data_IF_990515528834
#
_entry.id   IF_990515528834
#
_cell.length_a   1.000
_cell.length_b   1.000
_cell.length_c   1.000
_cell.angle_alpha   90.00
_cell.angle_beta   90.00
_cell.angle_gamma   90.00
#
_symmetry.space_group_name_H-M   'P 1'
#
loop_
_entity.id
_entity.type
_entity.pdbx_description
1 polymer ?
#
# COMPACT_ATOMS: atom_id res chain seq x y z
N UNK A 1 -5.65 -2.60 -41.47
CA UNK A 1 -5.06 -2.63 -40.26
C UNK A 1 -4.25 -1.95 -40.31
N UNK A 2 -4.69 -1.06 -39.59
CA UNK A 2 -3.69 -0.25 -38.14
C UNK A 2 -3.09 -0.64 -37.30
N UNK A 3 -1.92 -0.63 -37.51
CA UNK A 3 -0.63 -1.42 -36.51
C UNK A 3 -0.86 0.03 -35.03
N UNK A 4 -1.47 -0.70 -34.28
CA UNK A 4 -1.41 0.17 -32.68
C UNK A 4 -0.10 0.86 -32.86
N UNK A 5 0.44 1.65 -32.32
CA UNK A 5 1.29 2.53 -31.96
C UNK A 5 1.95 1.46 -30.95
N UNK A 6 3.14 1.17 -31.18
CA UNK A 6 4.29 0.33 -30.01
C UNK A 6 4.08 0.81 -28.31
N UNK A 7 3.10 1.78 -28.28
CA UNK A 7 3.52 2.76 -26.80
C UNK A 7 2.20 3.06 -26.39
N UNK A 8 1.19 2.57 -26.74
CA UNK A 8 -0.45 3.11 -26.39
C UNK A 8 0.04 3.25 -24.57
N UNK A 9 -0.40 4.02 -24.06
CA UNK A 9 -0.59 3.74 -22.64
C UNK A 9 -2.17 3.35 -22.19
N UNK A 10 -1.77 2.15 -21.32
CA UNK A 10 -2.93 1.14 -21.25
C UNK A 10 -3.27 1.43 -20.09
N UNK A 11 -4.75 1.12 -19.28
CA UNK A 11 -4.99 1.20 -17.77
C UNK A 11 -4.08 0.59 -17.27
N UNK A 12 -3.23 -0.72 -17.48
CA UNK A 12 -2.63 -1.76 -16.79
C UNK A 12 -1.46 -1.11 -16.47
N UNK A 13 -0.79 -0.33 -17.60
CA UNK A 13 -0.03 0.32 -17.26
C UNK A 13 0.37 1.65 -16.13
N UNK A 14 -1.04 2.08 -16.19
CA UNK A 14 -0.92 3.23 -15.28
C UNK A 14 -1.07 2.58 -14.08
N UNK A 15 -1.75 1.76 -13.33
CA UNK A 15 -1.95 0.74 -12.33
C UNK A 15 0.04 0.58 -12.07
N UNK A 16 0.71 -0.29 -12.52
CA UNK A 16 1.68 -0.76 -12.17
C UNK A 16 2.93 0.54 -12.03
N UNK A 17 2.43 2.00 -12.82
CA UNK A 17 3.31 2.93 -12.80
C UNK A 17 2.64 4.02 -11.05
N UNK A 18 1.38 3.81 -10.46
CA UNK A 18 0.65 3.80 -9.54
C UNK A 18 1.06 3.20 -8.33
N UNK A 19 1.05 1.90 -8.69
CA UNK A 19 1.79 0.94 -7.64
C UNK A 19 3.49 0.94 -7.30
N UNK A 20 4.07 1.24 -8.33
CA UNK A 20 5.37 1.59 -8.53
C UNK A 20 6.11 2.83 -7.49
N UNK A 21 5.03 3.87 -7.69
CA UNK A 21 5.25 5.25 -6.80
C UNK A 21 4.68 5.26 -5.74
N UNK A 22 3.53 4.22 -5.23
CA UNK A 22 3.59 3.98 -3.73
C UNK A 22 4.36 2.49 -3.04
N UNK A 23 5.58 2.47 -3.67
CA UNK A 23 6.43 1.57 -2.98
C UNK A 23 6.34 -0.14 -3.41
N UNK A 24 5.65 0.03 -4.48
CA UNK A 24 5.07 -1.64 -4.57
C UNK A 24 6.26 -2.38 -5.37
N UNK A 25 7.40 -1.99 -4.98
CA UNK A 25 8.49 -2.80 -5.62
C UNK A 25 9.43 -3.72 -3.80
N UNK A 26 9.05 -3.33 -2.99
CA UNK A 26 9.50 -3.30 -1.26
C UNK A 26 7.99 -3.42 -0.28
N UNK A 27 6.94 -3.53 -0.89
CA UNK A 27 5.53 -3.52 -0.08
C UNK A 27 3.99 -3.76 -0.65
N UNK A 28 3.54 -4.66 0.02
CA UNK A 28 2.39 -4.47 -0.46
C UNK A 28 1.22 -3.23 -0.08
N UNK A 29 0.55 -3.39 -1.52
CA UNK A 29 -0.18 -1.91 -1.40
C UNK A 29 -1.47 -1.81 -1.52
N UNK A 30 -2.39 -1.37 -0.51
CA UNK A 30 -4.34 -1.50 -1.16
C UNK A 30 -4.26 -1.11 -2.30
N UNK A 31 -5.86 -1.80 -2.95
CA UNK A 31 -6.48 -1.32 -3.77
C UNK A 31 -6.95 -0.19 -3.93
N UNK A 32 -7.37 0.71 -2.76
CA UNK A 32 -7.64 1.87 -2.99
C UNK A 32 -7.12 3.48 -2.75
N UNK A 33 -5.24 3.00 -2.08
CA UNK A 33 -4.55 3.61 -2.67
C UNK A 33 -4.04 3.24 -3.96
N UNK A 34 -3.87 2.23 -4.78
CA UNK A 34 -3.53 2.28 -5.57
C UNK A 34 -4.88 3.12 -6.79
N UNK A 35 -5.70 3.27 -6.45
CA UNK A 35 -6.76 3.99 -6.99
C UNK A 35 -6.75 5.50 -6.91
N UNK A 36 -6.57 5.71 -5.91
CA UNK A 36 -6.00 7.55 -5.87
C UNK A 36 -5.12 7.36 -6.37
N UNK A 37 -3.82 7.13 -6.32
CA UNK A 37 -2.47 7.23 -7.30
C UNK A 37 -3.26 6.97 -9.00
N UNK A 38 -3.97 5.70 -8.96
CA UNK A 38 -4.34 6.29 -10.93
C UNK A 38 -4.72 7.21 -10.95
N UNK A 39 -6.09 7.05 -10.55
CA UNK A 39 -6.97 8.85 -10.98
C UNK A 39 -6.04 9.60 -10.51
N UNK A 40 -5.01 10.18 -10.27
CA UNK A 40 -4.21 10.89 -10.26
C UNK A 40 -2.99 11.43 -11.64
N UNK A 41 -2.83 10.01 -11.76
CA UNK A 41 -2.38 9.83 -13.30
C UNK A 41 -2.85 9.59 -14.44
N UNK A 42 -3.80 9.78 -14.35
CA UNK A 42 -5.33 9.27 -15.60
C UNK A 42 -6.28 9.57 -15.32
N UNK A 43 -6.64 11.03 -14.59
CA UNK A 43 -8.04 11.49 -14.20
C UNK A 43 -9.56 10.61 -15.39
N UNK A 44 -9.12 11.00 -16.16
CA UNK A 44 -10.35 10.25 -17.09
C UNK A 44 -10.57 8.62 -17.57
N UNK A 45 -9.54 8.16 -16.81
CA UNK A 45 -9.45 6.44 -17.08
C UNK A 45 -10.00 5.53 -15.93
N UNK A 46 -9.75 6.54 -14.88
CA UNK A 46 -10.27 5.72 -13.55
C UNK A 46 -11.19 7.14 -12.67
N UNK A 47 -11.67 7.87 -13.32
CA UNK A 47 -12.78 8.18 -12.56
C UNK A 47 -14.10 7.96 -13.23
N UNK A 48 -15.86 7.70 -12.50
CA UNK A 48 -16.88 8.01 -13.32
C UNK A 48 -17.14 8.53 -13.84
N UNK A 49 -17.74 7.97 -15.63
CA UNK A 49 -18.40 9.21 -16.49
C UNK A 49 -19.15 10.56 -15.98
N UNK A 50 -20.24 9.66 -15.07
CA UNK A 50 -21.09 11.21 -14.78
C UNK A 50 -20.51 11.63 -13.93
N UNK A 51 -19.63 10.89 -13.05
CA UNK A 51 -19.21 12.35 -11.47
C UNK A 51 -17.73 11.75 -11.80
N UNK A 52 -17.34 12.92 -12.33
CA UNK A 52 -15.48 12.69 -12.58
C UNK A 52 -14.60 12.68 -11.48
N UNK A 53 -15.18 12.94 -10.26
CA UNK A 53 -14.92 13.28 -8.83
C UNK A 53 -14.86 12.10 -8.53
N UNK A 54 -15.59 11.10 -8.50
CA UNK A 54 -15.24 10.10 -7.83
C UNK A 54 -14.47 8.71 -8.47
N UNK A 55 -13.72 8.17 -8.00
CA UNK A 55 -12.86 7.10 -8.17
C UNK A 55 -13.80 5.87 -8.89
N UNK A 56 -13.45 5.12 -10.07
CA UNK A 56 -13.68 4.08 -10.17
C UNK A 56 -12.49 3.05 -9.99
N UNK A 57 -13.35 2.81 -8.78
CA UNK A 57 -12.62 1.44 -7.65
C UNK A 57 -12.38 0.15 -9.00
N UNK A 58 -13.55 -0.28 -9.60
CA UNK A 58 -13.67 -1.53 -10.52
C UNK A 58 -13.05 -1.89 -11.43
N UNK A 59 -12.98 -0.35 -12.29
CA UNK A 59 -11.79 0.16 -13.34
C UNK A 59 -10.26 -0.22 -12.86
N UNK A 60 -10.50 0.25 -11.58
CA UNK A 60 -8.81 0.36 -10.94
C UNK A 60 -8.60 -1.68 -10.77
N UNK A 61 -9.35 -2.89 -10.07
CA UNK A 61 -9.37 -3.74 -9.45
C UNK A 61 -9.21 -4.50 -11.37
N UNK A 62 -10.03 -4.07 -12.24
CA UNK A 62 -9.85 -4.92 -13.49
C UNK A 62 -8.21 -4.28 -14.37
N UNK A 63 -8.28 -3.28 -14.45
CA UNK A 63 -6.44 -2.92 -14.75
C UNK A 63 -5.27 -3.40 -13.77
N UNK A 64 -5.94 -3.71 -12.52
CA UNK A 64 -4.76 -4.33 -11.89
C UNK A 64 -4.82 -6.43 -11.94
N UNK A 65 -6.01 -6.93 -12.14
CA UNK A 65 -5.93 -8.09 -12.58
C UNK A 65 -5.45 -8.39 -14.12
N UNK A 66 -5.56 -7.33 -14.82
CA UNK A 66 -5.21 -7.46 -15.72
C UNK A 66 -3.53 -7.78 -16.46
N UNK A 67 -3.11 -6.32 -15.49
CA UNK A 67 -1.64 -6.42 -15.40
C UNK A 67 -1.33 -7.78 -14.71
N UNK A 68 -2.08 -8.26 -13.68
CA UNK A 68 -2.04 -10.07 -13.22
C UNK A 68 -1.05 -10.99 -14.18
N UNK A 69 -1.89 -10.60 -15.37
CA UNK A 69 -1.88 -11.83 -16.36
C UNK A 69 -0.60 -12.35 -17.13
N UNK A 70 -0.47 -13.38 -17.57
CA UNK A 70 0.57 -13.62 -18.06
C UNK A 70 0.65 -12.71 -19.76
N UNK A 71 -0.12 -12.69 -20.45
CA UNK A 71 -0.56 -12.46 -21.61
C UNK A 71 -0.36 -10.62 -21.62
N UNK A 72 -0.20 -10.10 -20.24
CA UNK A 72 0.48 -8.77 -20.24
C UNK A 72 1.97 -8.54 -19.62
N UNK A 73 2.49 -9.50 -19.32
CA UNK A 73 4.06 -9.55 -19.08
C UNK A 73 3.79 -9.70 -17.43
N UNK A 74 2.90 -10.33 -16.69
CA UNK A 74 2.82 -10.58 -15.28
C UNK A 74 3.65 -9.07 -13.91
N UNK A 75 3.15 -8.30 -14.37
CA UNK A 75 3.74 -7.27 -13.63
C UNK A 75 3.44 -7.06 -12.47
N UNK A 76 2.17 -7.50 -11.85
CA UNK A 76 2.03 -7.47 -10.32
C UNK A 76 1.46 -8.91 -10.08
N UNK A 77 1.74 -9.09 -8.79
CA UNK A 77 0.95 -9.77 -8.17
C UNK A 77 0.16 -9.56 -6.86
N UNK A 78 -0.66 -10.70 -6.65
CA UNK A 78 -1.67 -10.10 -5.20
C UNK A 78 -3.01 -10.19 -5.75
N UNK A 79 -3.92 -9.55 -4.44
CA UNK A 79 -5.33 -9.25 -4.87
C UNK A 79 -6.11 -8.45 -4.34
N UNK A 80 -6.79 -8.01 -3.84
CA UNK A 80 -8.21 -7.31 -3.51
C UNK A 80 -7.64 -7.41 -1.71
N UNK A 81 -7.36 -8.81 -0.93
CA UNK A 81 -7.56 -8.65 0.21
C UNK A 81 -6.07 -8.77 0.64
N UNK A 82 -5.32 -8.88 -0.24
CA UNK A 82 -3.86 -9.47 -0.24
C UNK A 82 -2.91 -8.14 -0.38
N UNK A 83 -3.75 -6.49 -0.87
CA UNK A 83 -3.25 -5.91 -1.81
C UNK A 83 -2.27 -6.70 -2.74
N UNK A 84 -1.64 -5.50 -3.48
CA UNK A 84 -0.43 -5.42 -4.65
C UNK A 84 0.99 -5.44 -4.04
N UNK A 85 1.58 -6.03 -5.27
CA UNK A 85 2.95 -5.60 -5.32
C UNK A 85 3.66 -6.06 -6.98
N UNK A 86 4.78 -5.12 -6.91
CA UNK A 86 5.29 -5.55 -8.36
C UNK A 86 6.27 -6.85 -8.39
N UNK A 87 5.83 -7.61 -9.15
CA UNK A 87 6.99 -8.54 -9.52
C UNK A 87 8.53 -8.14 -10.57
N UNK A 88 8.94 -9.09 -10.23
CA UNK A 88 10.58 -8.60 -10.60
C UNK A 88 10.20 -7.87 -12.09
N UNK A 89 9.26 -8.75 -12.85
CA UNK A 89 9.24 -8.44 -14.29
C UNK A 89 8.63 -7.04 -14.40
N UNK A 90 7.66 -6.63 -13.29
CA UNK A 90 6.69 -5.42 -13.04
C UNK A 90 7.89 -4.19 -12.85
N UNK A 91 9.01 -4.62 -11.67
CA UNK A 91 10.42 -3.29 -11.61
C UNK A 91 10.72 -3.49 -12.85
N UNK A 92 11.22 -4.33 -13.32
CA UNK A 92 12.06 -3.65 -14.75
C UNK A 92 11.26 -3.79 -15.87
N UNK A 93 9.95 -3.48 -16.24
CA UNK A 93 9.35 -2.84 -16.47
C UNK A 93 9.33 -1.36 -16.42
N UNK A 94 8.86 -0.96 -15.31
CA UNK A 94 9.06 0.17 -14.68
C UNK A 94 10.36 1.01 -15.02
N UNK A 95 11.56 0.49 -14.86
CA UNK A 95 12.47 1.13 -15.22
C UNK A 95 12.61 1.05 -16.52
N UNK A 96 12.65 0.45 -17.42
CA UNK A 96 12.83 0.86 -18.97
C UNK A 96 11.74 1.65 -19.52
N UNK A 97 10.09 1.62 -19.26
CA UNK A 97 9.46 2.14 -19.90
C UNK A 97 8.60 3.24 -18.79
N UNK A 98 9.10 3.39 -17.92
CA UNK A 98 8.25 4.02 -16.47
C UNK A 98 8.15 5.84 -16.73
N UNK A 99 9.73 6.07 -16.99
CA UNK A 99 9.63 7.64 -17.71
C UNK A 99 9.03 7.81 -18.47
N UNK A 100 9.35 7.59 -19.68
CA UNK A 100 8.29 7.97 -21.09
C UNK A 100 7.06 7.79 -20.83
N UNK A 101 6.29 6.34 -20.00
CA UNK A 101 5.05 6.67 -19.57
C UNK A 101 5.06 7.75 -18.88
N UNK A 102 5.72 8.27 -17.56
CA UNK A 102 5.32 9.34 -17.14
C UNK A 102 4.81 10.50 -17.65
N UNK A 103 5.94 11.15 -18.40
CA UNK A 103 5.72 11.85 -19.51
C UNK A 103 4.49 12.45 -20.33
N UNK A 104 4.42 10.63 -21.06
CA UNK A 104 2.84 11.00 -22.05
C UNK A 104 1.47 11.16 -20.81
N UNK A 105 1.83 10.85 -19.94
CA UNK A 105 1.06 11.24 -18.72
C UNK A 105 0.63 12.39 -18.33
N UNK A 106 1.66 13.45 -17.97
CA UNK A 106 1.50 14.73 -17.69
C UNK A 106 1.24 15.61 -18.44
N UNK A 107 1.31 15.11 -19.71
CA UNK A 107 0.57 16.22 -20.95
C UNK A 107 -1.13 16.08 -20.38
N UNK A 108 -1.71 15.59 -19.14
CA UNK A 108 -3.17 15.16 -19.36
C UNK A 108 -3.30 15.29 -17.64
N UNK A 109 -2.88 15.56 -16.48
CA UNK A 109 -2.89 16.14 -15.48
C UNK A 109 -2.26 16.10 -14.27
N UNK A 110 -1.91 17.70 -13.68
CA UNK A 110 -1.27 17.94 -12.26
C UNK A 110 -2.83 17.11 -11.33
N UNK A 111 -1.97 17.96 -10.16
CA UNK A 111 -0.69 17.71 -9.12
C UNK A 111 -0.98 17.05 -7.95
N UNK A 112 -1.10 15.75 -8.45
CA UNK A 112 -1.60 14.72 -7.68
C UNK A 112 -0.38 13.97 -6.68
N UNK A 113 0.78 14.59 -6.38
CA UNK A 113 1.69 14.32 -4.90
C UNK A 113 0.40 14.96 -3.76
N UNK A 114 0.37 16.09 -3.79
CA UNK A 114 -0.99 16.30 -2.38
C UNK A 114 -1.98 15.83 -1.93
N UNK A 115 -2.55 15.07 -2.80
CA UNK A 115 -3.92 14.53 -2.48
C UNK A 115 -3.29 12.88 -2.09
N UNK A 116 -2.25 12.02 -2.51
CA UNK A 116 -1.91 11.06 -1.79
C UNK A 116 -1.44 11.20 -0.15
N UNK A 117 -0.76 12.32 0.08
CA UNK A 117 0.06 12.44 0.98
C UNK A 117 -1.30 12.94 1.96
N UNK A 118 -2.41 13.95 1.71
CA UNK A 118 -3.74 13.44 2.39
C UNK A 118 -4.31 12.46 2.62
N UNK A 119 -3.82 11.41 2.03
CA UNK A 119 -5.25 10.29 1.84
C UNK A 119 -4.15 9.17 2.90
N UNK A 120 -3.15 9.09 2.69
CA UNK A 120 -1.82 8.68 3.69
C UNK A 120 -2.10 9.02 5.03
N UNK A 121 -2.24 10.34 4.93
CA UNK A 121 -2.58 10.93 6.67
C UNK A 121 -3.37 10.63 7.32
N UNK A 122 -4.86 11.17 6.49
CA UNK A 122 -6.34 10.52 6.63
C UNK A 122 -6.50 9.16 7.75
N UNK A 123 -5.25 8.12 6.89
CA UNK A 123 -5.63 6.59 6.60
C UNK A 123 -4.76 6.44 8.22
N UNK A 124 -3.56 7.37 8.63
CA UNK A 124 -2.71 7.12 9.73
C UNK A 124 -4.04 7.72 10.83
N UNK A 125 -4.55 8.62 10.52
CA UNK A 125 -5.35 9.51 11.47
C UNK A 125 -6.49 8.30 11.80
N UNK A 126 -6.91 7.63 11.08
CA UNK A 126 -8.12 6.74 11.43
C UNK A 126 -8.10 5.79 12.43
N UNK A 127 -6.65 5.11 11.37
CA UNK A 127 -6.07 3.88 12.11
C UNK A 127 -5.59 4.33 13.52
N UNK A 128 -4.29 5.10 13.80
CA UNK A 128 -4.36 5.56 15.42
C UNK A 128 -5.64 6.04 15.92
N UNK A 129 -6.31 6.42 15.57
CA UNK A 129 -7.94 6.59 16.67
C UNK A 129 -8.58 5.18 16.49
N UNK A 130 -8.28 4.31 16.01
CA UNK A 130 -9.11 2.57 15.83
C UNK A 130 -8.19 2.35 17.24
N UNK A 131 -6.57 2.30 16.94
CA UNK A 131 -6.20 1.38 17.81
C UNK A 131 -6.48 2.25 19.34
N UNK A 132 -5.96 3.40 19.37
CA UNK A 132 -6.37 4.18 20.96
C UNK A 132 -7.96 3.44 21.59
N UNK A 133 -8.63 3.03 20.48
CA UNK A 133 -9.76 2.49 21.71
C UNK A 133 -10.07 0.78 21.85
N UNK A 134 -9.57 0.09 21.53
CA UNK A 134 -8.38 -1.43 21.54
C UNK A 134 -8.54 -1.28 23.16
N UNK A 135 -9.15 -2.54 23.56
CA UNK A 135 -8.66 -3.06 24.81
C UNK A 135 -7.12 -3.56 25.20
N UNK A 136 -6.64 -3.87 23.66
CA UNK A 136 -4.98 -3.67 23.65
C UNK A 136 -4.31 -2.62 24.09
N UNK A 137 -5.00 -1.62 23.59
CA UNK A 137 -4.24 -0.32 23.62
C UNK A 137 -4.01 -0.10 25.27
N UNK A 138 -5.30 0.27 25.96
CA UNK A 138 -5.75 0.70 27.39
C UNK A 138 -4.91 -0.33 28.08
N UNK A 139 -4.49 -1.46 28.01
CA UNK A 139 -3.84 -2.71 28.92
C UNK A 139 -2.08 -2.26 28.70
N UNK A 140 -1.80 -2.16 27.57
CA UNK A 140 -0.58 -1.62 27.64
C UNK A 140 -0.17 -0.53 28.04
N UNK A 141 -1.03 0.46 27.88
CA UNK A 141 -0.92 1.86 28.57
C UNK A 141 -1.29 2.04 29.70
N UNK A 142 -1.70 1.01 30.37
CA UNK A 142 -1.55 0.71 31.86
C UNK A 142 -0.32 -0.18 32.22
N UNK A 143 0.38 -0.75 31.56
CA UNK A 143 1.75 -1.56 32.01
C UNK A 143 1.29 -2.97 31.85
N UNK A 144 -0.39 -3.23 32.11
CA UNK A 144 -1.06 -4.31 31.81
C UNK A 144 -0.68 -5.49 30.91
N UNK A 145 -0.55 -7.36 31.48
CA UNK A 145 -0.44 -7.70 30.26
C UNK A 145 -1.60 -8.11 29.25
N UNK A 146 -1.36 -7.87 27.59
CA UNK A 146 -2.26 -7.87 26.80
C UNK A 146 -1.95 -9.43 26.27
N UNK A 147 -3.43 -9.87 25.89
CA UNK A 147 -3.48 -11.51 25.38
C UNK A 147 -3.66 -11.79 23.80
N UNK A 148 -2.72 -12.07 23.13
CA UNK A 148 -2.49 -12.64 21.53
C UNK A 148 -3.63 -12.39 21.10
N UNK A 149 -4.98 -12.84 21.63
CA UNK A 149 -6.21 -12.33 20.76
C UNK A 149 -6.10 -10.92 20.63
N UNK A 150 -6.24 -9.97 21.79
CA UNK A 150 -6.23 -9.18 21.79
C UNK A 150 -4.58 -8.12 21.07
N UNK A 151 -4.02 -8.62 20.76
CA UNK A 151 -3.11 -7.97 20.39
C UNK A 151 -3.21 -8.23 18.71
N UNK A 152 -3.80 -9.66 18.37
CA UNK A 152 -4.49 -10.08 16.47
C UNK A 152 -5.94 -8.64 16.19
N UNK A 153 -6.43 -8.21 17.12
CA UNK A 153 -7.58 -7.16 16.72
C UNK A 153 -7.00 -5.86 16.72
N UNK A 154 -5.11 -5.68 16.84
CA UNK A 154 -4.48 -4.25 16.51
C UNK A 154 -4.62 -4.59 14.75
N UNK A 155 -4.15 -5.71 14.34
CA UNK A 155 -3.99 -6.19 12.88
C UNK A 155 -4.73 -6.26 12.24
N UNK A 156 -6.36 -6.19 12.59
CA UNK A 156 -7.48 -6.62 12.11
C UNK A 156 -7.66 -8.43 11.36
N UNK A 157 -7.00 -8.95 12.95
CA UNK A 157 -6.90 -10.50 12.21
C UNK A 157 -8.10 -11.07 13.12
N UNK A 158 -8.70 -11.55 12.64
CA UNK A 158 -9.58 -13.13 13.53
C UNK A 158 -9.56 -13.92 12.95
N UNK A 159 -10.46 -14.96 13.63
CA UNK A 159 -10.53 -16.25 13.48
C UNK A 159 -10.39 -16.78 12.08
N UNK A 160 -11.40 -16.01 11.25
CA UNK A 160 -11.48 -16.05 9.77
C UNK A 160 -10.22 -15.73 9.09
N UNK A 161 -8.96 -15.36 9.18
CA UNK A 161 -8.11 -14.67 8.71
C UNK A 161 -6.80 -15.70 8.26
N UNK A 162 -6.93 -16.42 7.32
CA UNK A 162 -6.14 -17.66 6.73
C UNK A 162 -4.52 -17.00 7.64
N UNK A 163 -3.57 -17.74 7.96
CA UNK A 163 -2.27 -18.08 8.49
C UNK A 163 -1.46 -17.29 7.76
N UNK A 164 -1.97 -17.50 6.20
CA UNK A 164 -0.96 -16.84 5.45
C UNK A 164 -0.78 -15.20 5.46
N UNK A 165 -2.28 -14.78 5.46
CA UNK A 165 -2.23 -13.58 5.49
C UNK A 165 -2.33 -12.44 7.18
N UNK A 166 -1.78 -13.15 7.81
CA UNK A 166 -1.84 -12.59 8.85
C UNK A 166 -0.39 -11.66 8.91
N UNK A 167 0.63 -12.46 8.50
CA UNK A 167 2.22 -11.57 8.66
C UNK A 167 2.14 -10.46 7.29
N UNK A 168 0.82 -10.50 6.49
CA UNK A 168 0.82 -9.55 5.75
C UNK A 168 0.18 -8.54 6.39
N UNK A 169 -0.68 -8.24 7.10
CA UNK A 169 -1.54 -7.52 7.97
C UNK A 169 -1.27 -6.71 8.69
N UNK A 170 -0.43 -7.51 9.74
CA UNK A 170 0.81 -7.07 10.95
C UNK A 170 1.73 -5.95 9.86
N UNK A 171 2.67 -6.71 9.40
CA UNK A 171 3.62 -5.84 8.19
C UNK A 171 3.00 -4.42 7.72
N UNK A 172 1.87 -4.74 7.26
CA UNK A 172 1.09 -3.25 6.81
C UNK A 172 1.26 -2.31 7.74
N UNK A 173 0.14 -2.72 9.17
CA UNK A 173 0.07 -1.84 9.93
C UNK A 173 1.56 -1.28 11.06
N UNK A 174 2.17 -2.11 10.54
CA UNK A 174 4.02 -1.52 11.13
C UNK A 174 4.68 -0.74 10.16
N UNK A 175 3.91 -0.63 8.82
CA UNK A 175 4.41 0.17 7.94
C UNK A 175 3.96 1.44 7.87
N UNK A 176 2.61 1.42 8.25
CA UNK A 176 1.59 2.83 8.18
C UNK A 176 1.77 3.16 9.62
N UNK A 177 1.89 2.46 10.54
CA UNK A 177 2.34 3.41 12.39
C UNK A 177 3.18 2.90 12.86
N UNK A 178 4.36 1.86 12.52
CA UNK A 178 5.45 1.89 13.30
C UNK A 178 6.21 2.75 13.85
N UNK A 179 6.51 4.01 12.44
CA UNK A 179 7.07 5.13 13.32
C UNK A 179 6.38 6.40 14.19
N UNK A 180 4.96 6.16 13.85
CA UNK A 180 4.00 7.07 14.38
C UNK A 180 4.82 7.33 16.21
N UNK A 181 5.07 8.44 16.46
CA UNK A 181 5.22 8.90 18.05
C UNK A 181 4.52 8.29 19.06
N UNK A 182 2.89 8.45 18.56
CA UNK A 182 2.11 8.04 19.17
C UNK A 182 1.79 7.02 19.72
N UNK A 183 1.65 6.29 18.74
CA UNK A 183 1.47 4.27 18.50
C UNK A 183 2.34 3.61 18.57
N UNK A 184 3.32 3.86 17.68
CA UNK A 184 4.33 3.10 16.99
C UNK A 184 4.98 2.08 18.09
N UNK A 185 5.41 2.39 19.03
CA UNK A 185 5.88 1.82 20.19
C UNK A 185 4.97 0.54 20.04
N UNK A 186 3.88 0.63 20.78
CA UNK A 186 2.82 -0.22 20.82
C UNK A 186 2.26 -1.29 19.56
N UNK A 187 2.42 -0.86 18.33
CA UNK A 187 2.09 -1.32 17.29
C UNK A 187 3.40 -2.70 17.31
N UNK A 188 4.60 -1.82 17.37
CA UNK A 188 5.90 -3.06 17.21
C UNK A 188 5.69 -3.88 17.98
N UNK A 189 5.36 -3.69 19.54
CA UNK A 189 5.53 -4.80 20.81
C UNK A 189 4.39 -5.58 20.37
N UNK A 190 3.04 -5.24 19.81
CA UNK A 190 1.87 -6.20 19.53
C UNK A 190 2.29 -7.16 17.72
N UNK A 191 3.14 -6.42 17.58
CA UNK A 191 3.67 -7.24 15.99
C UNK A 191 4.10 -8.65 16.27
N UNK A 192 5.12 -8.16 17.71
CA UNK A 192 5.86 -9.30 17.82
C UNK A 192 5.54 -10.06 18.40
N UNK A 193 4.67 -10.26 19.23
CA UNK A 193 3.67 -10.89 19.86
C UNK A 193 2.70 -11.72 19.34
N UNK A 194 2.13 -11.25 17.80
CA UNK A 194 1.02 -11.96 16.88
C UNK A 194 2.01 -12.70 15.99
N UNK A 195 2.98 -12.63 15.47
CA UNK A 195 4.10 -13.03 14.66
C UNK A 195 5.11 -13.74 15.19
N UNK A 196 5.48 -13.58 15.98
CA UNK A 196 7.04 -14.04 17.01
C UNK A 196 7.88 -13.61 16.68
N UNK A 197 8.07 -12.23 15.81
CA UNK A 197 9.13 -11.54 15.78
C UNK A 197 9.96 -11.25 15.90
N UNK A 198 10.77 -11.44 16.80
CA UNK A 198 11.60 -10.63 17.65
C UNK A 198 12.86 -10.69 17.19
N UNK A 199 13.31 -9.06 17.03
CA UNK A 199 14.92 -9.19 16.48
C UNK A 199 15.37 -9.12 14.84
N UNK A 200 14.18 -8.16 13.64
CA UNK A 200 14.81 -8.10 12.94
C UNK A 200 14.54 -6.53 12.63
N UNK A 201 15.99 -5.31 12.62
CA UNK A 201 15.72 -4.22 12.33
C UNK A 201 15.39 -3.26 13.34
N UNK A 202 15.87 -3.24 14.33
CA UNK A 202 16.34 -1.80 15.02
C UNK A 202 16.94 -0.98 14.14
N UNK A 203 17.03 0.11 13.81
CA UNK A 203 18.14 0.77 12.56
C UNK A 203 18.89 1.78 14.34
N UNK A 204 20.54 1.06 13.76
CA UNK A 204 21.37 1.15 14.85
C UNK A 204 21.33 2.96 14.85
N UNK A 205 21.18 2.89 16.01
CA UNK A 205 21.54 4.47 16.49
C UNK A 205 23.06 4.64 16.37
N UNK A 206 23.73 5.07 15.62
CA UNK A 206 24.72 5.83 14.99
C UNK A 206 24.79 6.84 16.08
N UNK A 207 26.11 6.25 17.23
CA UNK A 207 26.06 7.21 18.43
C UNK A 207 27.40 7.63 17.17
N UNK A 208 26.59 9.35 17.18
CA UNK A 208 28.29 10.18 17.23
C UNK A 208 28.67 10.07 18.60
N UNK A 209 29.73 9.98 18.34
CA UNK A 209 30.75 10.97 19.67
C UNK A 209 31.98 10.66 19.43
N UNK A 210 31.59 12.26 18.35
CA UNK A 210 32.65 13.05 18.04
C UNK A 210 34.12 13.26 19.36
N UNK A 211 35.25 13.67 19.08
CA UNK A 211 36.71 13.49 20.39
C UNK A 211 37.16 12.60 21.03
#
# INVERSE_FOLDING_TARGET
MRRGSPDTVLKPHVVVLALADLGGAERWVDTEDIAVRARDLAPEAFSWRKYPEQIDLDGVRIALHDAAKERCGHLVEGSVRSGWSLTPAGVQWVKRKGASMRRRLAGTGGPGRRDHWRAETRKRALERGRIRRLAAWRLWEAGRPVEPRQAEAVFRVDSETPRRDVHLKVQRMVELLGEDPSVGGFIREMAVMVTGWAKARSPARRKKEDS
#
